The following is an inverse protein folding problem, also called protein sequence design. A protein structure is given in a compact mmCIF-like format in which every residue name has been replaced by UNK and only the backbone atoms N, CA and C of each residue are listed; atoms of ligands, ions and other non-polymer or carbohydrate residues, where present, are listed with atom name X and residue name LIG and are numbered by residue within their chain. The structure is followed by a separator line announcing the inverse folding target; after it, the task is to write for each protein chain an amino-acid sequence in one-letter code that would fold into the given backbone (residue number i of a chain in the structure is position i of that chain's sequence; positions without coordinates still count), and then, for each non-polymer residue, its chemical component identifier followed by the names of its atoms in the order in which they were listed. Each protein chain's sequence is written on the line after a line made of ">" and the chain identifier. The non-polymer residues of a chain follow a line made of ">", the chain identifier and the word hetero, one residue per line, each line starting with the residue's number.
data_IF_268144667953
#
_entry.id   IF_268144667953
#
_cell.length_a   1.000
_cell.length_b   1.000
_cell.length_c   1.000
_cell.angle_alpha   90.00
_cell.angle_beta   90.00
_cell.angle_gamma   90.00
#
_symmetry.space_group_name_H-M   'P 1'
#
loop_
_entity.id
_entity.type
_entity.pdbx_description
1 polymer ?
#
# COMPACT_ATOMS: atom_id res chain seq x y z
N UNK A 1 -18.63 -13.31 9.92
CA UNK A 1 -18.02 -12.88 9.13
C UNK A 1 -16.45 -12.43 9.59
N UNK A 2 -15.62 -12.94 10.68
CA UNK A 2 -14.54 -12.77 11.35
C UNK A 2 -13.96 -13.74 11.34
N UNK A 3 -14.50 -15.16 11.16
CA UNK A 3 -14.09 -16.80 11.80
C UNK A 3 -13.13 -17.33 10.71
N UNK A 4 -13.34 -17.20 10.01
CA UNK A 4 -12.46 -17.41 8.38
C UNK A 4 -11.41 -17.12 7.56
N UNK A 5 -10.68 -15.94 8.58
CA UNK A 5 -9.59 -14.93 8.20
C UNK A 5 -8.47 -15.64 9.83
N UNK A 6 -7.14 -16.10 8.66
CA UNK A 6 -6.13 -16.02 9.74
C UNK A 6 -5.34 -15.02 9.96
N UNK A 7 -5.05 -14.50 11.18
CA UNK A 7 -5.23 -13.70 12.34
C UNK A 7 -4.03 -13.41 13.39
N UNK A 8 -2.83 -12.79 13.34
CA UNK A 8 -1.68 -12.96 13.65
C UNK A 8 -2.17 -12.46 15.52
N UNK A 9 -2.48 -13.38 16.40
CA UNK A 9 -3.05 -13.42 17.97
C UNK A 9 -2.25 -12.87 18.32
N UNK A 10 -1.03 -12.34 18.44
CA UNK A 10 -0.15 -10.88 19.51
C UNK A 10 -0.39 -10.26 18.99
N UNK A 11 -1.02 -9.56 17.65
CA UNK A 11 -1.79 -7.76 17.48
C UNK A 11 -3.25 -7.78 18.33
N UNK A 12 -3.93 -8.93 19.47
CA UNK A 12 -4.74 -8.94 19.72
C UNK A 12 -4.92 -7.49 20.96
N UNK A 13 -5.89 -7.03 21.69
CA UNK A 13 -7.13 -6.90 20.35
C UNK A 13 -6.90 -5.97 19.40
N UNK A 14 -8.13 -6.76 18.21
CA UNK A 14 -8.02 -6.03 17.05
C UNK A 14 -9.03 -4.82 16.88
N UNK A 15 -8.89 -3.93 16.20
CA UNK A 15 -9.69 -3.22 15.77
C UNK A 15 -10.80 -3.73 14.53
N UNK A 16 -12.16 -4.14 14.78
CA UNK A 16 -12.96 -4.68 14.42
C UNK A 16 -13.17 -4.12 12.55
N UNK A 17 -13.42 -3.16 13.13
CA UNK A 17 -14.15 -2.28 11.67
C UNK A 17 -12.90 -2.08 11.02
N UNK A 18 -11.20 -1.65 10.87
CA UNK A 18 -10.25 -1.95 10.12
C UNK A 18 -10.02 -3.39 9.65
N UNK A 19 -10.56 -3.97 10.08
CA UNK A 19 -10.19 -5.67 9.42
C UNK A 19 -11.70 -5.84 8.54
N UNK A 20 -12.87 -5.82 8.79
CA UNK A 20 -13.74 -5.35 8.23
C UNK A 20 -13.40 -4.88 6.73
N UNK A 21 -13.28 -3.58 6.86
CA UNK A 21 -13.04 -2.31 5.55
C UNK A 21 -11.74 -2.91 5.07
N UNK A 22 -10.58 -4.08 5.52
CA UNK A 22 -9.37 -4.29 4.82
C UNK A 22 -9.86 -5.51 4.12
N UNK A 23 -10.79 -6.59 4.75
CA UNK A 23 -10.74 -7.29 3.79
C UNK A 23 -12.05 -7.06 2.75
N UNK A 24 -12.57 -6.25 3.29
CA UNK A 24 -13.51 -5.50 1.87
C UNK A 24 -12.54 -5.29 0.31
N UNK A 25 -11.36 -4.29 1.11
CA UNK A 25 -10.73 -4.07 0.31
C UNK A 25 -9.71 -4.97 -0.73
N UNK A 26 -9.49 -6.25 -0.13
CA UNK A 26 -9.11 -7.49 -0.65
C UNK A 26 -10.23 -8.03 -1.60
N UNK A 27 -11.23 -8.21 -1.38
CA UNK A 27 -12.24 -8.55 -2.04
C UNK A 27 -12.70 -8.15 -3.19
N UNK A 28 -12.27 -6.60 -3.23
CA UNK A 28 -13.04 -5.52 -4.45
C UNK A 28 -11.89 -5.77 -5.35
N UNK A 29 -10.48 -5.82 -4.81
CA UNK A 29 -9.47 -6.15 -5.76
C UNK A 29 -9.24 -7.29 -6.31
N UNK A 30 -9.58 -8.10 -5.68
CA UNK A 30 -9.71 -9.82 -6.51
C UNK A 30 -11.00 -10.03 -7.33
N UNK A 31 -12.16 -9.38 -7.06
CA UNK A 31 -13.23 -8.94 -7.81
C UNK A 31 -13.07 -8.22 -8.89
N UNK A 32 -12.19 -7.10 -8.58
CA UNK A 32 -11.66 -6.68 -10.32
C UNK A 32 -10.78 -7.03 -11.14
N UNK A 33 -9.86 -7.56 -10.18
CA UNK A 33 -8.74 -8.28 -10.49
C UNK A 33 -8.64 -9.72 -10.40
N UNK A 34 -9.17 -10.84 -10.98
CA UNK A 34 -8.97 -12.15 -10.77
C UNK A 34 -7.33 -12.77 -10.21
N UNK A 35 -6.61 -11.76 -11.04
CA UNK A 35 -5.10 -11.80 -10.81
C UNK A 35 -4.58 -10.57 -10.29
N UNK A 36 -4.71 -10.75 -8.77
CA UNK A 36 -4.20 -9.55 -8.12
C UNK A 36 -2.56 -9.71 -7.58
N UNK A 37 -2.22 -8.46 -8.20
CA UNK A 37 -1.00 -8.22 -6.08
C UNK A 37 -0.90 -7.35 -5.71
N UNK A 38 -0.82 -8.12 -4.66
CA UNK A 38 -0.45 -7.05 -3.05
C UNK A 38 0.79 -6.84 -3.09
N UNK A 39 1.15 -5.79 -2.66
CA UNK A 39 2.31 -5.34 -2.11
C UNK A 39 2.33 -4.25 -0.72
N UNK A 40 3.24 -4.85 0.63
CA UNK A 40 3.50 -4.14 1.31
C UNK A 40 4.09 -2.98 1.59
N UNK A 41 4.10 -1.76 2.02
CA UNK A 41 5.16 -0.80 1.99
C UNK A 41 4.70 0.13 3.11
N UNK A 42 5.93 0.50 3.44
CA UNK A 42 5.87 1.51 5.11
C UNK A 42 6.83 3.04 4.68
N UNK A 43 5.60 3.66 4.39
CA UNK A 43 6.18 5.28 4.16
C UNK A 43 6.48 6.10 5.48
N UNK A 44 7.81 7.11 5.15
CA UNK A 44 8.05 7.79 6.34
C UNK A 44 8.22 8.86 6.14
N UNK A 45 8.67 9.85 7.11
CA UNK A 45 8.33 11.41 6.64
C UNK A 45 9.93 11.63 6.99
N UNK A 46 10.57 12.39 6.24
CA UNK A 46 11.44 13.25 6.48
C UNK A 46 11.68 14.36 8.09
N UNK A 47 12.92 14.35 8.42
CA UNK A 47 13.15 14.15 9.58
C UNK A 47 12.56 16.20 10.08
N UNK A 48 12.58 16.84 8.58
CA UNK A 48 12.47 18.32 8.97
C UNK A 48 10.92 18.52 8.32
N UNK A 49 10.43 17.54 8.36
CA UNK A 49 8.76 17.62 7.47
C UNK A 49 7.52 17.65 9.17
N UNK A 50 6.90 19.21 9.04
CA UNK A 50 5.87 19.30 9.79
C UNK A 50 5.07 18.21 9.52
N UNK A 51 4.91 17.53 10.82
CA UNK A 51 3.55 16.17 10.54
C UNK A 51 2.21 17.30 10.47
N UNK A 52 1.72 18.10 9.94
CA UNK A 52 0.27 18.54 10.32
C UNK A 52 0.13 19.07 8.31
N UNK A 53 0.39 18.24 7.59
CA UNK A 53 -0.17 18.33 6.47
C UNK A 53 -1.04 17.27 5.82
N UNK A 54 -2.36 18.21 6.41
CA UNK A 54 -3.50 16.86 6.02
C UNK A 54 -3.88 16.65 4.92
N UNK A 55 -4.13 15.56 4.39
CA UNK A 55 -4.52 14.82 2.83
C UNK A 55 -3.00 14.57 2.04
N UNK A 56 -2.19 14.02 3.13
CA UNK A 56 -0.78 13.56 2.76
C UNK A 56 -1.07 12.14 1.91
N UNK A 57 -1.52 11.50 2.37
CA UNK A 57 -2.09 10.18 1.98
C UNK A 57 -2.88 10.31 0.86
N UNK A 58 -3.97 11.22 0.69
CA UNK A 58 -4.37 11.37 -0.59
C UNK A 58 -3.83 11.57 -1.89
N UNK A 59 -3.02 13.14 -1.34
CA UNK A 59 -1.95 13.32 -2.35
C UNK A 59 -0.65 12.03 -2.93
N UNK A 60 -0.22 11.26 -2.46
CA UNK A 60 0.28 10.53 -2.29
C UNK A 60 -0.38 9.33 -3.50
N UNK A 61 -1.51 9.08 -3.06
CA UNK A 61 -2.72 7.59 -3.64
C UNK A 61 -2.88 8.61 -5.18
N UNK A 62 -3.38 9.72 -5.47
CA UNK A 62 -3.42 10.86 -6.25
C UNK A 62 -2.05 10.63 -7.33
N UNK A 63 -1.25 10.65 -6.87
CA UNK A 63 0.48 11.32 -7.36
C UNK A 63 0.57 9.39 -8.11
N UNK A 64 0.66 8.46 -7.56
CA UNK A 64 0.84 6.99 -7.71
C UNK A 64 -0.42 6.76 -8.83
N UNK A 65 -1.98 7.08 -8.58
CA UNK A 65 -2.77 6.72 -10.09
C UNK A 65 -2.39 7.71 -10.80
N UNK A 66 -2.29 8.74 -11.13
CA UNK A 66 -1.65 9.32 -12.05
C UNK A 66 -0.29 8.96 -12.60
N UNK A 67 1.02 8.37 -12.17
CA UNK A 67 1.70 7.35 -12.41
C UNK A 67 1.44 6.42 -12.99
N UNK A 68 1.06 5.53 -12.84
CA UNK A 68 0.38 4.29 -13.45
C UNK A 68 -0.07 4.43 -14.65
N UNK A 69 -1.67 5.73 -14.79
CA UNK A 69 -2.22 5.97 -15.80
C UNK A 69 -1.28 6.39 -16.97
N UNK A 70 0.09 7.50 -16.53
CA UNK A 70 1.06 8.24 -17.67
C UNK A 70 1.64 6.90 -18.32
N UNK A 71 2.17 5.90 -17.14
CA UNK A 71 2.89 4.50 -17.64
C UNK A 71 2.04 3.64 -19.02
N UNK A 72 0.86 3.84 -18.64
CA UNK A 72 -0.32 2.75 -19.40
C UNK A 72 -0.32 3.51 -20.77
N UNK A 73 -0.48 4.89 -20.87
CA UNK A 73 -0.79 5.58 -21.89
C UNK A 73 0.66 5.77 -22.84
N UNK A 74 2.10 5.48 -21.95
CA UNK A 74 3.21 5.66 -22.40
C UNK A 74 3.22 3.99 -23.02
N UNK A 75 2.64 3.18 -22.71
CA UNK A 75 2.84 1.59 -23.25
C UNK A 75 2.37 1.61 -24.55
N UNK A 76 0.73 1.90 -24.33
CA UNK A 76 -0.15 1.76 -25.67
C UNK A 76 0.96 2.49 -27.03
N UNK A 77 1.21 3.67 -26.70
CA UNK A 77 2.01 4.70 -27.34
C UNK A 77 2.95 4.20 -28.05
N UNK A 78 3.97 3.10 -27.53
CA UNK A 78 4.78 2.64 -27.84
C UNK A 78 4.70 0.92 -28.35
N UNK A 79 3.10 0.55 -28.53
CA UNK A 79 2.52 -0.85 -29.50
C UNK A 79 3.01 -1.51 -28.27
N UNK A 80 3.36 -1.01 -27.19
CA UNK A 80 3.89 -2.39 -25.74
C UNK A 80 2.14 -3.16 -25.09
N UNK A 81 1.74 -4.29 -25.36
CA UNK A 81 0.75 -5.18 -25.06
C UNK A 81 0.39 -4.44 -23.30
N UNK A 82 0.12 -3.87 -22.63
CA UNK A 82 -0.32 -3.62 -21.18
C UNK A 82 -1.78 -3.77 -20.63
N UNK A 83 -1.93 -3.55 -19.18
CA UNK A 83 -3.53 -3.94 -19.26
C UNK A 83 -3.74 -2.59 -17.98
N UNK A 84 -4.98 -1.91 -18.17
CA UNK A 84 -5.26 -0.86 -17.28
C UNK A 84 -4.93 -1.45 -15.88
N UNK A 85 -4.91 -0.66 -14.70
CA UNK A 85 -4.50 -0.95 -13.52
C UNK A 85 -5.40 -0.24 -12.47
N UNK A 86 -5.89 0.09 -11.85
CA UNK A 86 -6.78 0.87 -10.86
C UNK A 86 -6.18 0.34 -9.54
N UNK A 87 -6.00 1.27 -8.96
CA UNK A 87 -5.17 0.81 -7.52
C UNK A 87 -6.00 0.48 -6.74
N UNK A 88 -5.76 -0.05 -5.43
CA UNK A 88 -6.70 -0.16 -4.26
C UNK A 88 -5.52 -0.16 -3.47
N UNK A 89 -6.14 0.44 -2.13
CA UNK A 89 -5.12 0.41 -1.10
C UNK A 89 -5.89 -0.06 0.39
N UNK A 90 -5.43 -0.31 1.25
CA UNK A 90 -5.27 0.21 2.49
C UNK A 90 -4.23 1.10 3.56
N UNK A 91 -4.11 1.88 4.04
CA UNK A 91 -3.14 2.15 5.14
C UNK A 91 -3.54 2.77 6.58
N UNK A 92 -2.68 2.24 7.68
CA UNK A 92 -2.76 2.74 8.54
C UNK A 92 -1.86 3.66 9.07
N UNK A 93 -2.25 4.88 9.91
CA UNK A 93 -0.91 5.79 10.72
C UNK A 93 -0.28 5.02 11.84
N UNK A 94 0.87 5.05 12.07
CA UNK A 94 1.53 4.76 13.25
C UNK A 94 2.46 5.75 14.55
N UNK A 95 2.58 6.62 15.47
CA UNK A 95 3.98 7.10 15.84
C UNK A 95 4.79 6.52 16.56
N UNK A 96 5.79 6.24 15.94
CA UNK A 96 7.24 5.81 16.47
C UNK A 96 7.35 6.36 17.76
N UNK A 97 7.73 5.05 18.99
CA UNK A 97 7.83 5.12 19.99
C UNK A 97 8.91 6.26 20.63
N UNK A 98 10.24 6.30 20.08
CA UNK A 98 11.20 7.01 20.37
C UNK A 98 11.29 8.19 19.82
N UNK A 99 10.88 8.09 17.88
CA UNK A 99 11.20 9.06 17.41
C UNK A 99 10.02 10.07 17.59
N UNK A 100 9.26 9.77 17.65
CA UNK A 100 7.81 10.78 18.15
C UNK A 100 7.17 10.65 16.59
N UNK A 101 7.67 10.32 15.47
CA UNK A 101 7.59 10.64 14.25
C UNK A 101 6.29 9.69 13.76
N UNK A 102 5.29 10.00 12.80
CA UNK A 102 4.43 9.76 11.97
C UNK A 102 5.20 8.77 10.61
N UNK A 103 4.80 7.63 10.55
CA UNK A 103 4.78 6.44 9.69
C UNK A 103 3.23 5.66 9.14
N UNK A 104 3.85 5.31 7.84
CA UNK A 104 2.54 4.81 7.37
C UNK A 104 2.95 3.25 6.89
N UNK A 105 2.25 2.74 7.56
CA UNK A 105 1.92 1.25 7.06
C UNK A 105 0.60 1.21 5.72
N UNK A 106 0.88 0.56 4.80
CA UNK A 106 -0.15 0.82 3.78
C UNK A 106 0.07 -0.59 3.03
N UNK A 107 -0.60 -1.18 2.24
CA UNK A 107 -1.35 -2.25 1.50
C UNK A 107 -1.54 -1.85 0.03
N UNK A 108 -1.19 -1.89 -1.11
CA UNK A 108 -1.24 -1.78 -2.54
C UNK A 108 -2.08 -3.07 -3.27
N UNK A 109 -2.61 -2.94 -4.26
CA UNK A 109 -3.38 -3.38 -4.87
C UNK A 109 -3.37 -3.44 -6.13
N UNK A 110 -3.12 -4.16 -7.03
CA UNK A 110 -2.52 -3.62 -8.30
C UNK A 110 -2.74 -4.65 -9.39
N UNK A 111 -3.40 -4.86 -10.47
CA UNK A 111 -3.32 -5.85 -11.21
C UNK A 111 -2.14 -6.20 -11.90
N UNK A 112 -1.97 -7.67 -11.75
CA UNK A 112 -0.26 -8.83 -11.66
C UNK A 112 -0.18 -9.08 -12.99
N UNK A 113 -1.35 -8.64 -14.11
CA UNK A 113 -0.91 -8.38 -15.33
C UNK A 113 -0.38 -7.38 -15.68
N UNK A 114 -0.43 -5.95 -14.82
CA UNK A 114 0.06 -4.79 -15.47
C UNK A 114 1.34 -4.37 -14.69
N UNK A 115 1.42 -5.21 -13.39
CA UNK A 115 2.66 -5.36 -12.61
C UNK A 115 2.71 -6.62 -11.79
N UNK A 116 3.71 -7.41 -12.16
CA UNK A 116 3.87 -9.27 -12.06
C UNK A 116 5.07 -8.89 -10.10
N UNK A 117 5.76 -7.94 -10.02
CA UNK A 117 6.45 -7.52 -9.19
C UNK A 117 6.90 -5.90 -9.10
N UNK A 118 7.66 -6.09 -7.99
CA UNK A 118 8.10 -4.54 -7.81
C UNK A 118 8.97 -3.35 -9.08
N UNK A 119 10.19 -4.54 -9.75
CA UNK A 119 11.03 -3.79 -10.61
C UNK A 119 11.84 -2.99 -10.13
N UNK A 120 12.74 -2.51 -10.91
CA UNK A 120 13.80 -1.85 -10.20
C UNK A 120 13.75 -0.36 -9.15
N UNK A 121 14.70 -0.38 -8.46
CA UNK A 121 14.25 1.08 -7.81
C UNK A 121 15.21 2.00 -8.42
N UNK A 122 15.34 2.54 -9.11
CA UNK A 122 15.95 3.38 -10.21
C UNK A 122 15.53 4.72 -10.94
N UNK A 123 15.98 6.21 -10.30
CA UNK A 123 15.25 7.25 -11.24
C UNK A 123 14.16 7.06 -12.31
N UNK A 124 14.81 6.46 -13.43
CA UNK A 124 14.69 5.96 -14.91
C UNK A 124 13.56 4.86 -14.58
N UNK A 125 13.71 4.25 -13.57
CA UNK A 125 12.90 2.73 -13.56
C UNK A 125 11.17 3.03 -13.44
N UNK A 126 10.54 1.96 -14.69
CA UNK A 126 9.08 2.43 -14.65
C UNK A 126 8.46 1.33 -14.13
N UNK A 127 9.17 0.48 -12.79
CA UNK A 127 8.55 -0.35 -12.03
C UNK A 127 7.64 0.07 -11.09
N UNK A 128 7.10 -0.68 -10.59
CA UNK A 128 6.00 -0.21 -9.29
C UNK A 128 6.70 0.66 -8.06
N UNK A 129 7.86 0.12 -7.99
CA UNK A 129 9.08 0.43 -6.79
C UNK A 129 9.53 2.00 -7.60
N UNK A 130 9.77 1.78 -8.44
CA UNK A 130 9.91 3.63 -9.19
C UNK A 130 8.64 4.59 -8.80
N UNK A 131 7.74 4.43 -9.10
CA UNK A 131 6.81 4.68 -9.37
C UNK A 131 6.02 5.13 -7.79
N UNK A 132 6.11 4.50 -7.16
CA UNK A 132 5.76 4.67 -5.59
C UNK A 132 7.12 5.11 -4.97
N UNK A 133 7.93 5.59 -4.94
CA UNK A 133 8.80 6.11 -4.81
C UNK A 133 8.63 7.86 -5.00
N UNK A 134 8.73 7.93 -6.60
CA UNK A 134 8.20 9.43 -6.90
C UNK A 134 6.92 9.66 -6.88
N UNK A 135 6.09 9.14 -6.28
CA UNK A 135 4.78 9.24 -5.54
C UNK A 135 4.89 10.40 -4.58
N UNK A 136 5.47 9.22 -3.50
CA UNK A 136 5.95 9.65 -1.92
C UNK A 136 6.75 11.00 -1.76
N UNK A 137 8.03 11.16 -2.96
CA UNK A 137 8.19 12.25 -2.83
C UNK A 137 7.26 13.42 -3.59
N UNK A 138 6.60 13.36 -4.39
CA UNK A 138 5.82 14.54 -4.72
C UNK A 138 4.90 15.00 -3.59
N UNK A 139 4.05 13.75 -3.22
CA UNK A 139 3.08 13.86 -1.97
C UNK A 139 3.99 14.94 -1.04
N UNK A 140 5.26 14.48 -0.28
CA UNK A 140 5.61 15.61 0.52
C UNK A 140 6.59 17.00 -0.12
N UNK A 141 6.49 17.04 -1.58
CA UNK A 141 6.88 17.93 -2.51
C UNK A 141 8.64 18.24 -2.43
N UNK A 142 9.01 16.96 -2.77
CA UNK A 142 10.48 16.85 -2.37
C UNK A 142 11.42 16.93 -3.72
N UNK A 143 12.09 17.54 -4.07
CA UNK A 143 13.12 17.17 -5.64
C UNK A 143 13.73 15.71 -4.86
N UNK A 144 14.40 14.41 -6.15
CA UNK A 144 14.99 13.77 -5.39
C UNK A 144 16.34 13.95 -5.14
N UNK A 145 16.84 13.61 -3.73
CA UNK A 145 18.55 14.13 -3.49
C UNK A 145 18.90 12.28 -2.96
N UNK A 146 20.33 11.53 -3.23
CA UNK A 146 19.88 10.75 -2.50
C UNK A 146 19.52 9.79 -1.38
N UNK A 147 19.65 10.96 -0.50
CA UNK A 147 18.78 10.45 1.29
C UNK A 147 17.73 10.07 1.17
N UNK A 148 16.47 10.43 0.09
CA UNK A 148 15.25 9.86 0.18
C UNK A 148 14.87 8.78 -0.22
N UNK A 149 15.70 8.12 -0.71
CA UNK A 149 15.29 6.71 -0.89
C UNK A 149 15.03 5.91 0.11
N UNK A 150 15.68 6.58 1.53
CA UNK A 150 15.39 5.66 3.01
C UNK A 150 13.80 6.06 3.03
N UNK A 151 13.03 7.27 2.35
CA UNK A 151 11.02 7.10 2.49
C UNK A 151 10.45 6.50 2.76
N UNK A 152 10.54 5.63 1.35
CA UNK A 152 9.89 4.39 1.50
C UNK A 152 10.62 3.15 1.67
N UNK A 153 10.26 2.65 2.94
CA UNK A 153 10.44 0.99 3.26
C UNK A 153 9.55 -0.05 2.95
N UNK A 154 11.04 -0.63 1.76
CA UNK A 154 9.73 -2.39 1.11
C UNK A 154 10.16 -3.14 2.60
N UNK A 155 9.43 -4.07 3.14
CA UNK A 155 9.55 -4.78 4.10
C UNK A 155 9.98 -6.38 3.34
N UNK A 156 10.77 -7.00 4.05
CA UNK A 156 10.90 -8.30 3.81
C UNK A 156 9.56 -9.21 3.15
N UNK A 157 9.80 -10.32 2.48
CA UNK A 157 8.59 -10.68 1.54
C UNK A 157 7.46 -9.96 1.00
N UNK A 158 6.97 -8.23 0.85
CA UNK A 158 6.82 -7.84 0.55
C UNK A 158 5.52 -8.13 -0.58
N UNK A 159 5.19 -9.03 -1.10
CA UNK A 159 4.61 -9.49 -2.28
C UNK A 159 3.76 -10.20 -1.58
N UNK A 160 2.60 -10.85 -2.65
CA UNK A 160 1.15 -11.30 -2.16
C UNK A 160 0.37 -11.42 -3.83
N UNK A 161 0.78 -12.57 -4.31
CA UNK A 161 0.05 -12.61 -5.72
C UNK A 161 -1.53 -13.46 -5.75
N UNK A 162 -2.60 -12.93 -5.37
CA UNK A 162 -3.56 -13.38 -5.39
C UNK A 162 -4.27 -13.87 -6.47
N UNK A 163 -4.19 -15.18 -6.91
CA UNK A 163 -4.88 -15.85 -8.72
C UNK A 163 -5.92 -16.72 -7.81
N UNK A 164 -7.31 -15.99 -8.26
CA UNK A 164 -8.55 -16.74 -7.66
C UNK A 164 -9.12 -18.44 -7.93
N UNK A 165 -8.27 -18.76 -9.18
CA UNK A 165 -8.21 -19.48 -10.10
C UNK A 165 -7.16 -20.78 -9.56
N UNK A 166 -6.35 -20.24 -8.44
CA UNK A 166 -5.16 -21.01 -8.28
C UNK A 166 -5.26 -22.28 -6.83
N UNK A 167 -4.77 -22.78 -7.20
CA UNK A 167 -5.22 -23.79 -6.07
C UNK A 167 -5.37 -23.67 -4.46
N UNK A 168 -3.55 -22.62 -4.58
CA UNK A 168 -3.25 -22.26 -2.90
C UNK A 168 -3.38 -20.58 -3.45
N UNK A 169 -4.65 -20.45 -3.35
CA UNK A 169 -5.15 -18.78 -3.15
C UNK A 169 -5.52 -18.69 -2.18
N UNK A 170 -6.50 -19.73 -1.21
CA UNK A 170 -6.80 -19.56 0.22
C UNK A 170 -5.05 -19.22 1.15
N UNK A 171 -3.99 -20.00 0.86
CA UNK A 171 -3.16 -19.87 1.50
C UNK A 171 -2.64 -18.61 1.30
N UNK A 172 -2.53 -17.98 0.13
CA UNK A 172 -1.99 -16.50 -0.16
C UNK A 172 -2.56 -15.75 0.80
N UNK A 173 -3.67 -16.13 0.57
CA UNK A 173 -4.91 -15.01 1.18
C UNK A 173 -4.76 -15.00 2.85
N UNK A 174 -4.23 -16.41 3.59
CA UNK A 174 -4.05 -16.47 5.15
C UNK A 174 -2.67 -15.72 4.99
N UNK A 175 -1.90 -15.98 4.12
CA UNK A 175 -0.39 -15.44 4.49
C UNK A 175 -1.03 -13.99 4.57
N UNK A 176 -1.71 -13.18 3.91
CA UNK A 176 -1.73 -12.07 3.68
C UNK A 176 -2.42 -10.89 4.08
N UNK A 177 -3.60 -11.98 5.21
CA UNK A 177 -4.34 -11.21 5.96
C UNK A 177 -3.85 -11.42 7.77
N UNK A 178 -3.09 -12.05 7.56
CA UNK A 178 -1.74 -12.51 9.32
C UNK A 178 -1.33 -11.35 9.09
N UNK A 179 -0.55 -10.84 7.76
CA UNK A 179 0.29 -10.06 7.81
C UNK A 179 -0.51 -8.30 7.91
N UNK A 180 -1.09 -8.30 7.50
CA UNK A 180 -2.01 -7.09 7.30
C UNK A 180 -3.27 -7.36 8.59
N UNK A 181 -3.45 -7.94 9.49
CA UNK A 181 -3.55 -7.80 11.19
C UNK A 181 -2.88 -7.19 11.96
N UNK A 182 -1.62 -7.29 11.92
CA UNK A 182 -0.93 -6.24 12.11
C UNK A 182 -1.32 -4.61 11.72
N UNK A 183 -2.04 -4.15 11.06
CA UNK A 183 -2.70 -2.63 10.56
C UNK A 183 -3.80 -2.57 11.49
N UNK A 184 -4.62 -3.75 12.07
CA UNK A 184 -5.93 -3.15 12.90
C UNK A 184 -5.09 -4.05 14.68
N UNK A 185 -3.94 -3.98 14.76
CA UNK A 185 -3.73 -4.10 16.14
C UNK A 185 -4.33 -2.78 16.76
N UNK A 186 -4.79 -2.76 18.38
CA UNK A 186 -5.72 -1.73 18.75
C UNK A 186 -4.59 -0.97 19.25
N UNK A 187 -3.55 -1.68 20.04
CA UNK A 187 -2.13 -0.67 20.57
C UNK A 187 -1.61 -0.26 19.85
N UNK A 188 -1.09 0.87 20.61
CA UNK A 188 0.10 1.68 19.87
C UNK A 188 -0.83 2.44 18.67
N UNK A 189 -2.22 2.62 18.43
CA UNK A 189 -2.77 3.38 17.70
C UNK A 189 -3.19 4.56 18.15
N UNK A 190 -2.51 5.51 18.09
CA UNK A 190 -2.87 7.12 18.36
C UNK A 190 -4.28 7.46 17.73
N UNK A 191 -5.42 7.89 18.18
CA UNK A 191 -6.35 8.25 17.87
C UNK A 191 -6.73 9.67 18.22
N UNK A 192 -6.46 10.41 16.96
CA UNK A 192 -6.59 12.17 17.23
C UNK A 192 -7.96 12.68 15.78
N UNK A 193 -8.50 13.43 16.16
CA UNK A 193 -9.62 13.56 15.88
C UNK A 193 -8.74 15.09 14.76
N UNK A 194 -8.49 15.24 14.79
CA UNK A 194 -7.31 16.14 13.86
C UNK A 194 -6.59 15.14 12.95
N UNK A 195 -6.45 14.06 12.83
CA UNK A 195 -5.56 13.18 11.73
C UNK A 195 -6.32 11.84 11.57
N UNK A 196 -6.66 11.13 10.48
CA UNK A 196 -7.23 9.76 10.29
C UNK A 196 -5.85 8.94 10.86
N UNK A 197 -6.13 7.77 11.40
CA UNK A 197 -5.08 6.96 11.55
C UNK A 197 -5.57 5.19 10.54
N UNK A 198 -6.34 5.53 9.78
CA UNK A 198 -6.58 4.47 8.98
C UNK A 198 -7.17 4.91 7.45
N UNK A 199 -7.08 4.89 6.71
CA UNK A 199 -7.94 5.00 5.68
C UNK A 199 -7.70 3.78 4.52
N UNK A 200 -8.66 3.43 3.57
CA UNK A 200 -8.53 3.03 2.54
C UNK A 200 -9.59 3.19 1.34
N UNK A 201 -9.27 2.46 -0.26
CA UNK A 201 -10.07 2.64 -0.93
C UNK A 201 -11.22 1.83 -0.66
N UNK A 202 -12.67 2.86 -1.17
CA UNK A 202 -14.23 2.60 -0.70
C UNK A 202 -14.63 1.41 -2.20
N UNK A 203 -14.39 1.83 -3.10
CA UNK A 203 -15.36 1.17 -4.07
C UNK A 203 -14.40 0.45 -5.11
#
# INVERSE_FOLDING_TARGET
>A
MLNDIYLDQRHSPFNTMYLQRMLRVINNATAQYPRTMAVRVDLRLPDNHDECKAGLISRFIESLNAKIEARYRSKLKQGIRCYPCHLRYAWVREVGEKSKKSHYHMVLFVNKDTFNGLGTYSEEGTGLASLIQAAWLSALQLSPPPGYRTLVHIPDNPLYYLDVNALNYKTVYDKLTFRLSYFAKERTKSYNRNERSFGCSQS
#
